data_IF_486316614218
#
_entry.id   IF_486316614218
#
_cell.length_a   1.000
_cell.length_b   1.000
_cell.length_c   1.000
_cell.angle_alpha   90.00
_cell.angle_beta   90.00
_cell.angle_gamma   90.00
#
_symmetry.space_group_name_H-M   'P 1'
#
loop_
_entity.id
_entity.type
_entity.pdbx_description
1 polymer ?
#
# COMPACT_ATOMS: atom_id res chain seq x y z
N UNK A 1 7.69 11.29 -8.37
CA UNK A 1 9.28 11.28 -8.33
C UNK A 1 9.41 12.83 -8.09
N UNK A 2 8.21 13.79 -8.32
CA UNK A 2 8.98 15.19 -8.54
C UNK A 2 9.17 15.51 -7.01
N UNK A 3 8.05 15.35 -6.35
CA UNK A 3 8.44 15.99 -4.40
C UNK A 3 9.90 15.26 -4.27
N UNK A 4 10.20 14.20 -4.14
CA UNK A 4 11.77 13.85 -3.89
C UNK A 4 12.64 14.71 -3.74
N UNK A 5 13.32 15.44 -5.18
CA UNK A 5 14.32 16.47 -4.97
C UNK A 5 13.93 17.46 -4.31
N UNK A 6 12.52 18.10 -4.12
CA UNK A 6 12.09 19.24 -3.33
C UNK A 6 12.49 19.12 -1.98
N UNK A 7 12.31 18.02 -1.63
CA UNK A 7 12.39 17.32 -0.16
C UNK A 7 13.73 17.37 0.32
N UNK A 8 14.88 16.90 -0.50
CA UNK A 8 16.22 16.22 -0.30
C UNK A 8 16.71 18.34 -0.24
N UNK A 9 16.33 18.96 -1.04
CA UNK A 9 16.52 20.17 -1.23
C UNK A 9 16.05 21.18 -0.15
N UNK A 10 15.28 20.60 0.52
CA UNK A 10 14.32 21.34 1.95
C UNK A 10 14.78 20.87 3.46
N UNK A 11 15.67 19.96 3.38
CA UNK A 11 16.15 19.30 4.48
C UNK A 11 17.56 18.88 4.55
N UNK A 12 17.98 19.47 5.61
CA UNK A 12 19.43 18.78 6.27
C UNK A 12 19.52 17.24 6.69
N UNK A 13 18.48 16.73 6.89
CA UNK A 13 18.38 15.33 7.16
C UNK A 13 18.22 14.17 6.04
N UNK A 14 18.97 12.83 6.61
CA UNK A 14 18.93 11.72 5.16
C UNK A 14 17.88 11.78 4.80
N UNK A 15 17.09 11.60 3.60
CA UNK A 15 15.40 11.47 3.69
C UNK A 15 15.42 9.86 2.99
N UNK A 16 14.14 9.60 3.15
CA UNK A 16 14.02 7.78 2.54
C UNK A 16 12.89 8.12 1.61
N UNK A 17 12.84 7.45 0.36
CA UNK A 17 12.39 7.65 -0.62
C UNK A 17 11.24 6.66 -0.42
N UNK A 18 9.62 6.64 -0.07
CA UNK A 18 8.66 5.82 -0.05
C UNK A 18 7.60 5.58 -1.07
N UNK A 19 7.01 4.81 -1.14
CA UNK A 19 5.36 4.71 -2.25
C UNK A 19 5.60 4.68 -4.08
N UNK A 20 5.49 3.73 -4.29
CA UNK A 20 5.00 3.09 -5.36
C UNK A 20 6.56 2.47 -5.88
N UNK A 21 7.71 2.74 -4.95
CA UNK A 21 8.93 1.79 -5.43
C UNK A 21 8.65 0.64 -5.60
N UNK A 22 8.88 -0.03 -6.85
CA UNK A 22 8.77 -2.10 -6.60
C UNK A 22 9.50 -2.34 -7.60
N UNK A 23 10.84 -2.33 -8.02
CA UNK A 23 11.71 -2.08 -9.12
C UNK A 23 12.97 -2.05 -8.85
N UNK A 24 14.10 -2.61 -8.75
CA UNK A 24 15.50 -1.94 -8.86
C UNK A 24 15.75 -0.85 -9.50
N UNK A 25 15.06 -0.55 -10.89
CA UNK A 25 14.82 0.95 -11.53
C UNK A 25 14.46 1.54 -10.56
N UNK A 26 13.13 1.80 -10.16
CA UNK A 26 12.47 2.78 -9.38
C UNK A 26 13.45 2.93 -8.14
N UNK A 27 14.36 1.75 -7.43
CA UNK A 27 15.45 2.21 -6.59
C UNK A 27 16.64 3.11 -6.91
N UNK A 28 17.31 2.56 -7.77
CA UNK A 28 18.14 3.33 -8.34
C UNK A 28 17.71 4.89 -9.10
N UNK A 29 17.05 5.09 -9.20
CA UNK A 29 15.78 6.01 -10.09
C UNK A 29 15.91 7.32 -8.96
N UNK A 30 15.03 6.39 -6.99
CA UNK A 30 15.24 7.65 -6.17
C UNK A 30 16.34 7.32 -5.26
N UNK A 31 17.06 6.91 -5.84
CA UNK A 31 18.75 7.40 -4.82
C UNK A 31 19.44 8.00 -5.98
N UNK A 32 19.63 8.08 -7.30
CA UNK A 32 19.77 9.04 -8.29
C UNK A 32 18.98 10.75 -8.21
N UNK A 33 18.51 10.41 -7.40
CA UNK A 33 17.27 11.90 -7.31
C UNK A 33 17.81 12.55 -5.83
N UNK A 34 18.78 11.80 -5.24
CA UNK A 34 19.20 12.32 -3.51
C UNK A 34 18.49 11.90 -2.52
N UNK A 35 17.84 10.62 -2.81
CA UNK A 35 17.03 9.58 -1.61
C UNK A 35 18.26 8.95 -0.86
N UNK A 36 18.62 8.89 0.53
CA UNK A 36 19.62 8.10 1.10
C UNK A 36 19.55 6.60 1.09
N UNK A 37 18.09 6.43 1.10
CA UNK A 37 17.55 4.90 1.11
C UNK A 37 16.10 5.11 0.75
N UNK A 38 15.73 3.83 0.11
CA UNK A 38 14.11 3.54 -0.16
C UNK A 38 13.33 2.48 0.71
N UNK A 39 12.31 2.94 1.12
CA UNK A 39 11.17 2.06 2.08
C UNK A 39 10.32 1.37 0.61
N UNK A 40 10.09 0.26 0.70
CA UNK A 40 9.42 -0.81 -0.37
C UNK A 40 8.61 -1.62 0.68
N UNK A 41 6.90 -1.29 0.60
CA UNK A 41 6.16 -2.10 1.30
C UNK A 41 5.31 -2.78 0.68
N UNK A 42 4.15 -2.39 -0.33
CA UNK A 42 3.68 -3.26 -0.99
C UNK A 42 4.24 -4.17 -1.60
N UNK A 43 5.46 -4.36 -2.17
CA UNK A 43 6.40 -5.45 -2.76
C UNK A 43 6.27 -6.49 -1.91
N UNK A 44 5.84 -6.52 -0.66
CA UNK A 44 6.64 -7.79 0.11
C UNK A 44 4.89 -8.34 0.59
N UNK A 45 3.92 -7.78 0.14
CA UNK A 45 3.01 -7.98 0.25
C UNK A 45 2.49 -9.50 0.33
N UNK A 46 3.12 -10.30 -0.79
CA UNK A 46 2.85 -11.42 -1.22
C UNK A 46 4.06 -12.21 -0.78
N UNK A 47 5.05 -11.84 -0.07
CA UNK A 47 6.33 -12.74 0.49
C UNK A 47 5.79 -13.59 0.98
N UNK A 48 6.50 -15.11 0.72
CA UNK A 48 5.98 -16.04 1.55
C UNK A 48 5.76 -15.94 3.32
N UNK A 49 6.63 -14.70 4.04
CA UNK A 49 6.66 -14.81 5.40
C UNK A 49 5.76 -13.36 5.41
N UNK A 50 4.87 -12.98 4.52
CA UNK A 50 4.18 -12.03 4.90
C UNK A 50 2.72 -12.50 5.70
N UNK A 51 2.33 -12.29 6.26
CA UNK A 51 0.98 -12.34 6.69
C UNK A 51 -0.36 -11.56 6.41
N UNK A 52 -0.56 -11.37 4.86
CA UNK A 52 -1.17 -10.89 3.98
C UNK A 52 -2.46 -11.98 3.71
N UNK A 53 -3.54 -11.85 4.04
CA UNK A 53 -4.83 -12.22 3.58
C UNK A 53 -5.00 -12.76 2.24
N UNK A 54 -5.55 -13.62 2.32
CA UNK A 54 -5.58 -14.38 0.42
C UNK A 54 -6.50 -13.48 -0.18
N UNK A 55 -7.72 -13.15 0.07
CA UNK A 55 -8.38 -12.12 -0.27
C UNK A 55 -7.69 -10.45 -0.97
N UNK A 56 -6.80 -10.31 0.39
CA UNK A 56 -5.57 -9.00 -0.11
C UNK A 56 -4.70 -9.03 -0.99
N UNK A 57 -4.17 -10.29 -0.96
CA UNK A 57 -2.91 -11.30 -2.34
C UNK A 57 -3.85 -11.09 -3.51
N UNK A 58 -4.83 -11.91 -3.86
CA UNK A 58 -5.28 -12.27 -4.98
C UNK A 58 -5.66 -10.76 -4.93
N UNK A 59 -6.52 -9.58 -4.82
CA UNK A 59 -6.87 -8.13 -5.19
C UNK A 59 -5.62 -7.43 -5.51
N UNK A 60 -4.14 -7.76 -4.68
CA UNK A 60 -2.58 -7.18 -5.34
C UNK A 60 -2.25 -7.79 -6.55
N UNK A 61 -2.65 -9.01 -6.58
CA UNK A 61 -2.23 -10.08 -8.04
C UNK A 61 -2.98 -9.81 -9.41
N UNK A 62 -4.40 -9.10 -9.23
CA UNK A 62 -5.20 -8.48 -10.19
C UNK A 62 -5.09 -7.41 -11.02
N UNK A 63 -4.37 -7.26 -12.10
CA UNK A 63 -3.93 -6.19 -12.88
C UNK A 63 -5.41 -5.08 -12.55
N UNK A 64 -6.88 -5.76 -12.75
CA UNK A 64 -7.89 -4.43 -13.07
C UNK A 64 -8.10 -4.14 -11.24
N UNK A 65 -8.15 -5.18 -9.90
CA UNK A 65 -7.80 -4.25 -8.93
C UNK A 65 -6.70 -3.47 -8.45
N UNK A 66 -5.48 -4.02 -8.38
CA UNK A 66 -4.50 -2.91 -7.87
C UNK A 66 -4.23 -1.76 -8.03
N UNK A 67 -4.50 -1.74 -9.88
CA UNK A 67 -4.27 -0.33 -10.36
C UNK A 67 -5.20 0.82 -9.93
N UNK A 68 -6.23 0.35 -9.40
CA UNK A 68 -7.48 1.30 -9.16
C UNK A 68 -7.39 1.57 -7.41
N UNK A 69 -6.48 2.35 -7.14
CA UNK A 69 -6.12 2.86 -5.80
C UNK A 69 -7.24 4.03 -5.55
N UNK A 70 -7.23 4.75 -4.04
CA UNK A 70 -7.69 5.68 -3.43
C UNK A 70 -6.67 5.97 -2.01
N UNK A 71 -6.65 7.36 -1.61
CA UNK A 71 -6.62 7.52 -0.65
C UNK A 71 -7.69 7.72 0.21
N UNK A 72 -8.07 6.64 1.24
CA UNK A 72 -9.55 6.78 2.15
C UNK A 72 -8.96 7.22 3.48
N UNK A 73 -9.64 7.64 4.30
CA UNK A 73 -9.57 7.91 5.62
C UNK A 73 -11.12 6.60 5.87
N UNK A 74 -11.64 6.33 5.46
CA UNK A 74 -12.60 5.47 5.90
C UNK A 74 -12.62 4.01 6.71
N UNK A 75 -11.22 3.29 6.43
CA UNK A 75 -10.68 2.01 7.76
C UNK A 75 -10.56 2.65 9.00
N UNK A 76 -9.42 3.83 9.04
CA UNK A 76 -8.58 3.41 10.40
C UNK A 76 -8.93 5.23 10.46
N UNK A 77 -9.63 6.01 9.95
CA UNK A 77 -9.83 7.64 10.29
C UNK A 77 -8.73 8.77 10.19
N UNK A 78 -7.74 8.18 9.77
CA UNK A 78 -6.42 8.58 8.73
C UNK A 78 -6.47 8.63 7.19
N UNK A 79 -5.75 9.42 6.77
CA UNK A 79 -5.81 8.99 5.52
C UNK A 79 -4.58 7.86 5.12
N UNK A 80 -4.92 6.91 4.03
CA UNK A 80 -4.42 5.99 3.91
C UNK A 80 -4.23 5.63 2.75
N UNK A 81 -3.14 5.13 1.59
CA UNK A 81 -3.76 4.44 0.41
C UNK A 81 -4.09 2.85 0.25
N UNK A 82 -4.73 2.66 -0.37
CA UNK A 82 -5.52 1.18 -0.37
C UNK A 82 -6.21 1.19 -1.51
N UNK A 83 -6.46 -0.55 -1.84
CA UNK A 83 -7.11 -0.54 -3.27
C UNK A 83 -8.62 -0.62 -2.98
N UNK A 84 -9.24 0.38 -3.80
CA UNK A 84 -10.14 0.50 -3.71
C UNK A 84 -11.42 -0.79 -3.94
N UNK A 85 -12.35 -1.08 -2.93
CA UNK A 85 -13.37 -1.90 -2.59
C UNK A 85 -14.99 -0.94 -2.45
N UNK A 86 -15.43 -1.93 -2.38
CA UNK A 86 -17.46 -1.60 -2.35
C UNK A 86 -17.01 -0.22 -1.39
N UNK A 87 -16.17 -0.26 -0.04
CA UNK A 87 -16.58 0.81 1.04
C UNK A 87 -15.94 2.12 1.06
N UNK A 88 -15.00 2.18 0.15
CA UNK A 88 -14.16 3.06 -0.69
C UNK A 88 -15.37 3.64 -1.81
N UNK A 89 -15.93 3.08 -2.60
CA UNK A 89 -16.96 3.61 -3.45
C UNK A 89 -18.11 4.30 -3.16
N UNK A 90 -18.66 3.37 -1.84
CA UNK A 90 -20.24 3.87 -1.01
C UNK A 90 -20.10 5.27 -0.49
N UNK A 91 -18.91 4.97 0.18
CA UNK A 91 -18.42 6.41 1.44
C UNK A 91 -17.60 7.09 1.24
N UNK A 92 -16.70 6.55 0.51
CA UNK A 92 -15.35 7.70 0.63
C UNK A 92 -15.17 8.24 -1.12
N UNK A 93 -13.62 8.56 -0.80
CA UNK A 93 -12.54 8.03 -0.79
C UNK A 93 -12.68 8.64 0.87
N UNK A 94 -12.70 9.72 0.71
CA UNK A 94 -12.54 11.00 2.16
C UNK A 94 -14.16 11.21 2.75
N UNK A 95 -14.35 10.44 3.53
CA UNK A 95 -15.63 10.64 4.48
C UNK A 95 -15.61 11.77 5.90
N UNK A 96 -16.50 12.55 5.93
CA UNK A 96 -16.38 13.67 6.79
C UNK A 96 -16.87 12.53 7.94
N UNK A 97 -17.63 11.90 7.95
CA UNK A 97 -18.61 10.77 9.11
C UNK A 97 -17.77 10.07 9.25
N UNK A 98 -16.51 9.73 9.12
CA UNK A 98 -15.18 8.48 9.50
C UNK A 98 -14.95 8.55 10.49
N UNK A 99 -15.01 7.92 11.83
CA UNK A 99 -14.65 8.04 12.89
C UNK A 99 -13.41 8.56 13.47
N UNK A 100 -12.43 9.30 14.32
CA UNK A 100 -11.20 9.39 14.25
C UNK A 100 -10.21 8.67 14.58
N UNK A 101 -9.02 8.74 14.01
CA UNK A 101 -8.45 7.18 14.60
C UNK A 101 -8.31 7.32 16.00
N UNK A 102 -8.36 5.97 16.33
CA UNK A 102 -7.74 4.80 15.53
C UNK A 102 -9.73 4.51 15.37
N UNK A 103 -10.42 5.06 15.80
CA UNK A 103 -11.49 4.23 16.16
C UNK A 103 -12.42 4.06 14.73
N UNK A 104 -12.22 4.27 13.56
CA UNK A 104 -12.87 3.85 12.36
C UNK A 104 -12.81 2.60 12.14
N UNK A 105 -11.74 2.06 12.10
CA UNK A 105 -11.47 0.56 12.43
C UNK A 105 -12.28 -0.28 13.26
N UNK A 106 -12.78 -0.07 14.62
CA UNK A 106 -14.12 -0.40 15.06
C UNK A 106 -15.92 -0.70 14.09
N UNK A 107 -15.62 0.42 13.36
CA UNK A 107 -17.28 0.90 13.11
C UNK A 107 -17.17 -0.27 11.81
N UNK A 108 -16.46 -0.69 11.29
CA UNK A 108 -16.42 -2.07 9.96
C UNK A 108 -15.86 -3.21 10.31
N UNK A 109 -15.94 -3.12 11.77
CA UNK A 109 -15.17 -4.55 11.87
C UNK A 109 -15.90 -5.70 11.61
N UNK A 110 -17.10 -6.18 12.47
CA UNK A 110 -18.21 -6.77 12.38
C UNK A 110 -19.00 -6.85 11.04
N UNK A 111 -18.62 -6.03 9.89
CA UNK A 111 -19.32 -5.77 8.85
C UNK A 111 -18.46 -6.41 7.73
N UNK A 112 -17.01 -6.22 8.20
CA UNK A 112 -15.83 -6.89 7.20
C UNK A 112 -15.82 -8.49 7.41
N UNK A 113 -15.53 -8.76 9.34
CA UNK A 113 -15.03 -9.89 9.47
C UNK A 113 -17.03 -10.95 8.76
N UNK A 114 -18.05 -10.51 8.87
CA UNK A 114 -19.29 -10.85 7.99
C UNK A 114 -18.78 -11.60 6.53
N UNK A 115 -18.25 -9.93 5.67
CA UNK A 115 -17.70 -10.48 4.48
C UNK A 115 -16.55 -11.26 4.23
N UNK A 116 -15.42 -11.29 4.80
CA UNK A 116 -14.10 -11.89 4.65
C UNK A 116 -14.54 -13.70 4.99
N UNK A 117 -15.78 -13.98 5.75
CA UNK A 117 -16.14 -15.48 6.03
C UNK A 117 -17.21 -15.76 4.41
N UNK A 118 -17.94 -14.97 3.83
CA UNK A 118 -17.96 -15.12 2.68
C UNK A 118 -17.37 -15.06 1.54
N UNK A 119 -15.95 -14.87 1.33
CA UNK A 119 -15.16 -14.72 0.24
C UNK A 119 -14.74 -13.22 -0.17
N UNK A 120 -15.80 -12.27 0.69
CA UNK A 120 -15.65 -10.84 -0.11
C UNK A 120 -14.47 -9.96 0.99
N UNK A 121 -13.64 -9.44 0.01
CA UNK A 121 -13.04 -8.34 0.09
C UNK A 121 -14.01 -6.62 0.51
N UNK A 122 -14.92 -6.24 -0.22
CA UNK A 122 -16.22 -5.43 -0.24
C UNK A 122 -15.15 -4.76 1.09
N UNK A 123 -14.88 -4.92 2.30
CA UNK A 123 -14.80 -3.74 3.74
C UNK A 123 -13.74 -4.61 4.32
N UNK A 124 -12.63 -4.74 3.74
CA UNK A 124 -11.42 -5.04 3.93
C UNK A 124 -10.32 -3.81 3.85
N UNK A 125 -9.68 -3.72 4.85
CA UNK A 125 -8.67 -2.53 4.77
C UNK A 125 -7.86 -3.08 3.70
N UNK A 126 -7.28 -2.92 2.49
CA UNK A 126 -6.50 -3.56 1.35
C UNK A 126 -5.60 -2.69 0.79
N UNK A 127 -4.32 -2.00 1.78
CA UNK A 127 -3.27 -1.05 2.05
C UNK A 127 -2.36 -1.52 0.44
N UNK A 128 -2.47 -0.07 -0.14
CA UNK A 128 -1.31 -0.58 -1.24
C UNK A 128 -0.71 0.54 -1.70
N UNK A 129 0.66 0.56 -2.18
CA UNK A 129 0.86 1.86 -2.72
C UNK A 129 0.41 2.01 -4.33
N UNK A 130 0.75 3.11 -5.11
CA UNK A 130 0.35 3.17 -6.56
C UNK A 130 1.11 2.07 -7.50
N UNK A 131 1.49 1.70 -6.53
CA UNK A 131 2.28 0.35 -7.99
C UNK A 131 2.99 -0.87 -7.06
N UNK A 132 2.06 -1.85 -7.38
CA UNK A 132 1.84 -3.22 -6.99
C UNK A 132 2.51 -4.43 -7.97
N UNK A 133 2.90 -3.74 -8.93
CA UNK A 133 3.63 -4.74 -10.52
C UNK A 133 4.66 -5.77 -10.27
N UNK A 134 5.40 -4.99 -8.85
CA UNK A 134 6.56 -5.90 -8.44
C UNK A 134 6.11 -7.19 -7.18
N UNK A 135 4.83 -7.37 -7.10
CA UNK A 135 4.47 -8.12 -6.17
C UNK A 135 4.81 -9.89 -6.44
N UNK A 136 5.46 -10.55 -5.94
CA UNK A 136 5.16 -11.92 -6.27
C UNK A 136 5.22 -12.90 -5.22
N UNK A 137 5.12 -14.53 -4.96
CA UNK A 137 5.22 -15.32 -4.24
C UNK A 137 6.66 -15.49 -4.44
N UNK A 138 7.67 -14.82 -3.48
CA UNK A 138 8.92 -15.38 -3.48
C UNK A 138 9.34 -15.10 -1.98
N UNK A 139 10.18 -15.83 -1.44
CA UNK A 139 10.64 -15.32 -0.04
C UNK A 139 11.31 -13.58 0.26
N UNK A 140 10.74 -12.98 1.49
CA UNK A 140 11.64 -11.71 1.18
C UNK A 140 12.47 -11.49 1.05
N UNK A 141 13.76 -12.29 1.05
CA UNK A 141 15.11 -12.60 0.86
C UNK A 141 15.33 -12.05 -0.87
N UNK A 142 14.89 -12.99 -1.65
CA UNK A 142 14.52 -13.13 -2.89
C UNK A 142 13.87 -11.36 -3.22
N UNK A 143 13.00 -10.97 -2.54
CA UNK A 143 12.09 -9.95 -3.29
C UNK A 143 13.58 -8.34 -2.73
N UNK A 144 14.06 -8.53 -1.57
CA UNK A 144 15.01 -7.52 -1.42
C UNK A 144 16.30 -7.64 -2.42
N UNK A 145 16.63 -8.40 -2.54
CA UNK A 145 17.38 -8.74 -3.32
C UNK A 145 17.15 -7.84 -5.37
N UNK A 146 16.10 -8.97 -5.69
CA UNK A 146 15.95 -8.20 -6.88
C UNK A 146 15.43 -6.85 -6.33
N UNK A 147 14.47 -5.73 -5.53
CA UNK A 147 15.25 -4.83 -5.18
C UNK A 147 16.08 -4.05 -5.31
N UNK A 148 17.46 -4.38 -4.43
CA UNK A 148 18.32 -3.99 -4.84
C UNK A 148 19.35 -4.14 -6.21
N UNK A 149 18.49 -4.87 -7.20
CA UNK A 149 19.09 -5.62 -8.43
C UNK A 149 20.57 -6.00 -8.39
N UNK A 150 20.56 -6.97 -7.34
CA UNK A 150 21.50 -7.96 -7.25
C UNK A 150 20.53 -9.86 -7.54
#
# INVERSE_FOLDING_TARGET
MALLPQIVQSVDKPVIAAGGIASAKLVKAALSLGAAATQCGTSYLCCDEATTSDLHRTAIKDPQQHRHTAVTNVFTGRPARGIVNRLISEIGPIAAQAPAFPLASLAVTTLRAKAETQGSSDFSSMWSGQNASGCDDVSAETMTLRLAGV
#
